data_IF_507602113438
#
_entry.id   IF_507602113438
#
_cell.length_a   1.000
_cell.length_b   1.000
_cell.length_c   1.000
_cell.angle_alpha   90.00
_cell.angle_beta   90.00
_cell.angle_gamma   90.00
#
_symmetry.space_group_name_H-M   'P 1'
#
loop_
_entity.id
_entity.type
_entity.pdbx_description
1 polymer ?
#
# COMPACT_ATOMS: atom_id res chain seq x y z
N UNK A 1 8.96 2.72 -6.17
CA UNK A 1 7.93 2.46 -5.27
C UNK A 1 8.20 2.55 -3.77
N UNK A 2 9.41 2.40 -3.49
CA UNK A 2 9.79 2.55 -1.89
C UNK A 2 10.25 4.19 -1.64
N UNK A 3 10.84 4.92 -2.70
CA UNK A 3 10.90 6.23 -2.77
C UNK A 3 10.05 6.91 -2.92
N UNK A 4 8.70 6.59 -3.19
CA UNK A 4 7.54 7.44 -3.27
C UNK A 4 6.59 7.35 -1.94
N UNK A 5 6.69 6.04 -1.37
CA UNK A 5 6.39 6.51 -0.14
C UNK A 5 7.10 6.55 1.25
N UNK A 6 8.16 6.84 0.69
CA UNK A 6 8.87 7.44 2.31
C UNK A 6 8.81 8.69 2.19
N UNK A 7 8.79 9.18 0.89
CA UNK A 7 8.31 10.91 0.59
C UNK A 7 6.94 11.13 1.07
N UNK A 8 5.71 10.72 0.72
CA UNK A 8 4.08 10.23 1.05
C UNK A 8 4.09 10.44 2.62
N UNK A 9 5.06 9.69 3.33
CA UNK A 9 4.88 9.68 4.70
C UNK A 9 6.04 10.55 5.44
N UNK A 10 6.57 11.59 4.54
CA UNK A 10 7.64 12.22 5.46
C UNK A 10 8.48 11.77 5.75
N UNK A 11 9.18 10.73 5.13
CA UNK A 11 10.47 9.71 5.77
C UNK A 11 11.29 10.36 5.00
N UNK A 12 12.42 9.71 5.58
CA UNK A 12 14.07 10.09 4.51
C UNK A 12 14.03 9.25 3.89
N UNK A 13 14.64 9.81 2.55
CA UNK A 13 14.91 8.43 1.54
C UNK A 13 15.32 7.11 1.75
N UNK A 14 14.85 6.46 0.97
CA UNK A 14 15.41 5.08 1.32
C UNK A 14 16.75 4.59 1.26
N UNK A 15 17.31 3.45 2.25
CA UNK A 15 18.65 3.32 2.13
C UNK A 15 18.16 1.70 1.55
N UNK A 16 19.70 1.58 1.51
CA UNK A 16 19.87 0.28 0.29
C UNK A 16 19.46 -1.02 1.07
N UNK A 17 19.09 -1.01 2.22
CA UNK A 17 18.31 -2.18 3.32
C UNK A 17 16.61 -1.89 2.70
N UNK A 18 15.92 -0.98 2.86
CA UNK A 18 14.59 -0.82 2.82
C UNK A 18 14.72 -1.56 1.27
N UNK A 19 15.11 -0.77 -0.32
CA UNK A 19 15.22 -1.39 -1.03
C UNK A 19 15.40 -3.16 -1.34
N UNK A 20 16.24 -3.21 -0.35
CA UNK A 20 16.86 -5.19 -0.59
C UNK A 20 15.55 -5.70 -0.29
N UNK A 21 14.80 -4.96 1.15
CA UNK A 21 13.59 -5.73 1.47
C UNK A 21 12.81 -5.95 0.53
N UNK A 22 12.16 -4.85 -0.36
CA UNK A 22 11.33 -5.16 -1.25
C UNK A 22 11.50 -5.78 -2.12
N UNK A 23 12.74 -6.07 -2.68
CA UNK A 23 13.10 -6.95 -3.40
C UNK A 23 12.82 -8.51 -3.13
N UNK A 24 12.76 -8.86 -1.90
CA UNK A 24 12.98 -10.49 -1.74
C UNK A 24 11.38 -10.52 -1.60
N UNK A 25 10.68 -9.43 -0.87
CA UNK A 25 9.20 -9.52 -1.18
C UNK A 25 9.25 -9.72 -2.36
N UNK A 26 8.93 -8.99 -3.64
CA UNK A 26 8.55 -8.97 -5.05
C UNK A 26 9.19 -10.28 -5.40
N UNK A 27 10.60 -11.00 -5.02
CA UNK A 27 10.55 -12.36 -5.58
C UNK A 27 9.81 -13.34 -5.06
N UNK A 28 9.71 -13.62 -3.96
CA UNK A 28 8.72 -14.35 -2.93
C UNK A 28 6.95 -14.51 -3.19
N UNK A 29 6.79 -13.75 -4.09
CA UNK A 29 5.29 -13.33 -4.69
C UNK A 29 4.37 -12.08 -4.06
N UNK A 30 5.18 -11.11 -3.68
CA UNK A 30 5.22 -9.38 -3.21
C UNK A 30 4.24 -9.26 -4.38
N UNK A 31 3.84 -8.26 -4.36
CA UNK A 31 3.19 -7.35 -5.49
C UNK A 31 3.27 -5.76 -5.51
N UNK A 32 3.98 -5.07 -5.98
CA UNK A 32 4.41 -3.66 -5.74
C UNK A 32 3.17 -2.71 -7.32
N UNK A 33 3.17 -1.71 -7.01
CA UNK A 33 2.19 -0.83 -7.91
C UNK A 33 2.17 0.45 -8.06
N UNK A 34 2.93 1.20 -8.80
CA UNK A 34 3.34 2.80 -8.79
C UNK A 34 2.14 3.45 -9.61
N UNK A 35 1.82 4.31 -9.14
CA UNK A 35 0.79 5.51 -9.98
C UNK A 35 1.45 6.48 -10.86
N UNK A 36 1.61 7.28 -11.77
CA UNK A 36 2.11 7.70 -12.18
C UNK A 36 1.43 9.07 -13.32
N UNK A 37 1.85 9.88 -13.33
CA UNK A 37 1.36 11.10 -14.13
C UNK A 37 1.42 10.42 -15.85
N UNK A 38 1.08 10.29 -16.37
CA UNK A 38 0.73 9.77 -18.17
C UNK A 38 1.77 10.78 -18.83
N UNK A 39 1.43 12.65 -18.77
CA UNK A 39 1.95 12.97 -19.62
C UNK A 39 3.39 12.90 -19.24
N UNK A 40 4.01 13.10 -18.49
CA UNK A 40 5.36 12.91 -18.17
C UNK A 40 6.32 11.46 -17.22
N UNK A 41 5.73 10.62 -16.83
CA UNK A 41 6.14 9.71 -15.98
C UNK A 41 6.40 9.74 -14.78
N UNK A 42 5.93 11.04 -14.06
CA UNK A 42 6.23 11.42 -12.65
C UNK A 42 5.71 10.44 -11.40
N UNK A 43 5.62 9.81 -10.97
CA UNK A 43 5.79 8.73 -9.52
C UNK A 43 4.72 9.82 -8.38
N UNK A 44 3.02 9.53 -8.43
CA UNK A 44 2.53 10.20 -7.58
C UNK A 44 2.30 9.77 -6.62
N UNK A 45 2.22 8.33 -6.73
CA UNK A 45 1.50 7.34 -5.59
C UNK A 45 2.48 5.94 -5.48
N UNK A 46 2.40 5.22 -4.73
CA UNK A 46 2.74 3.34 -4.60
C UNK A 46 1.95 2.95 -3.88
N UNK A 47 1.91 1.44 -3.41
CA UNK A 47 1.36 0.69 -2.57
C UNK A 47 1.68 -1.39 -2.80
N UNK A 48 1.65 -1.59 -2.11
CA UNK A 48 2.15 -2.88 -2.07
C UNK A 48 1.07 -4.11 -1.22
N UNK A 49 1.41 -4.77 -1.70
CA UNK A 49 0.92 -6.44 -1.32
C UNK A 49 2.04 -6.78 -0.46
N UNK A 50 1.54 -7.24 0.67
CA UNK A 50 2.68 -8.34 1.37
C UNK A 50 2.72 -9.46 0.51
N UNK A 51 4.12 -10.35 1.10
CA UNK A 51 4.07 -11.56 0.32
C UNK A 51 2.95 -12.79 0.98
N UNK A 52 2.29 -13.37 -0.38
CA UNK A 52 1.42 -14.13 0.53
C UNK A 52 1.27 -15.19 1.10
N UNK A 53 0.37 -15.67 2.37
CA UNK A 53 0.34 -16.81 3.16
C UNK A 53 -1.11 -17.23 3.42
N UNK A 54 -1.02 -18.57 2.88
CA UNK A 54 -2.79 -19.37 2.82
C UNK A 54 -3.72 -18.21 2.45
N UNK A 55 -3.20 -18.51 1.41
CA UNK A 55 -3.88 -17.54 0.42
C UNK A 55 -4.21 -16.11 0.57
N UNK A 56 -3.66 -15.37 1.42
CA UNK A 56 -3.73 -14.30 2.51
C UNK A 56 -2.92 -13.33 1.89
N UNK A 57 -3.33 -12.01 1.53
CA UNK A 57 -1.81 -10.45 1.34
C UNK A 57 -2.37 -9.90 2.05
N UNK A 58 -1.38 -8.77 2.94
CA UNK A 58 -1.85 -7.54 3.38
C UNK A 58 -1.65 -6.20 2.37
N UNK A 59 -2.58 -5.64 2.30
CA UNK A 59 -2.19 -4.47 1.29
C UNK A 59 -1.84 -3.31 2.28
N UNK A 60 -0.53 -2.87 1.96
CA UNK A 60 -0.12 -1.70 2.86
C UNK A 60 0.99 -1.08 1.98
N UNK A 61 1.23 0.07 2.85
CA UNK A 61 2.10 1.07 2.19
C UNK A 61 1.79 1.86 1.34
N UNK A 62 0.36 2.43 1.32
CA UNK A 62 -0.48 2.70 0.19
C UNK A 62 0.54 4.34 0.89
N UNK A 63 0.58 4.97 -0.49
CA UNK A 63 1.19 6.19 0.03
C UNK A 63 0.87 7.21 -1.46
N UNK A 64 0.76 8.54 -1.09
CA UNK A 64 0.49 9.32 -2.50
C UNK A 64 1.22 10.65 -1.87
N UNK A 65 2.29 11.20 -2.88
CA UNK A 65 3.21 12.61 -2.74
C UNK A 65 1.71 13.35 -2.42
N UNK A 66 2.12 14.70 -1.32
CA UNK A 66 1.17 15.50 -0.62
C UNK A 66 0.58 16.30 -2.05
N UNK A 67 1.58 16.52 -3.04
CA UNK A 67 0.63 17.85 -3.96
C UNK A 67 -0.81 17.13 -5.18
N UNK A 68 -0.75 15.69 -4.76
CA UNK A 68 -1.53 14.45 -5.20
C UNK A 68 -2.51 13.97 -4.92
N UNK A 69 -2.23 14.30 -3.42
CA UNK A 69 -3.83 13.89 -2.75
C UNK A 69 -4.92 14.33 -2.54
N UNK A 70 -6.01 13.57 -2.29
CA UNK A 70 -7.11 14.22 -2.87
C UNK A 70 -7.78 14.33 -4.16
N UNK A 71 -7.35 13.12 -5.11
CA UNK A 71 -7.72 13.16 -6.59
C UNK A 71 -7.97 11.69 -6.89
N UNK A 72 -8.12 11.06 -5.95
CA UNK A 72 -8.68 9.40 -5.84
C UNK A 72 -7.33 8.29 -6.10
N UNK A 73 -6.76 9.07 -6.31
CA UNK A 73 -4.82 8.30 -6.29
C UNK A 73 -4.91 7.09 -5.08
N UNK A 74 -5.52 7.31 -4.28
CA UNK A 74 -5.24 6.41 -3.09
C UNK A 74 -6.04 4.95 -3.65
N UNK A 75 -7.76 5.30 -4.02
CA UNK A 75 -8.72 4.48 -4.04
C UNK A 75 -8.20 3.72 -5.55
N UNK A 76 -7.48 4.42 -6.60
CA UNK A 76 -7.27 3.73 -7.72
C UNK A 76 -5.72 2.47 -7.30
N UNK A 77 -5.34 2.85 -6.50
CA UNK A 77 -4.17 2.11 -6.19
C UNK A 77 -4.31 0.82 -5.32
N UNK A 78 -5.60 0.66 -4.45
CA UNK A 78 -6.21 -0.17 -3.86
C UNK A 78 -6.90 -0.83 -4.53
N UNK A 79 -7.71 -0.76 -5.31
CA UNK A 79 -8.16 -1.38 -6.85
C UNK A 79 -7.32 -2.27 -7.57
N UNK A 80 -5.99 -1.48 -8.26
CA UNK A 80 -5.08 -1.93 -8.39
C UNK A 80 -4.66 -3.37 -7.75
N UNK A 81 -4.21 -3.17 -6.78
CA UNK A 81 -3.85 -3.87 -5.84
C UNK A 81 -4.46 -5.76 -5.68
N UNK A 82 -5.88 -4.59 -5.38
CA UNK A 82 -7.06 -6.22 -5.02
C UNK A 82 -6.98 -6.58 -6.76
N UNK A 83 -7.04 -6.10 -7.52
CA UNK A 83 -6.99 -6.87 -9.13
C UNK A 83 -5.77 -7.97 -9.22
N UNK A 84 -4.46 -7.12 -8.58
CA UNK A 84 -3.34 -7.48 -8.81
C UNK A 84 -3.07 -8.91 -8.24
N UNK A 85 -3.45 -8.78 -6.80
CA UNK A 85 -3.85 -10.30 -5.72
C UNK A 85 -4.78 -11.20 -6.16
N UNK A 86 -5.93 -10.76 -6.89
CA UNK A 86 -6.64 -11.82 -7.55
C UNK A 86 -6.11 -12.54 -8.92
N UNK A 87 -5.72 -11.62 -9.58
CA UNK A 87 -5.21 -12.35 -10.54
C UNK A 87 -3.77 -13.33 -10.56
N UNK A 88 -3.15 -12.85 -9.44
CA UNK A 88 -2.25 -13.62 -8.50
C UNK A 88 -2.66 -15.05 -8.07
N UNK A 89 -3.92 -15.19 -8.03
CA UNK A 89 -4.34 -16.81 -7.16
C UNK A 89 -4.91 -16.27 -5.73
N UNK A 90 -4.30 -15.27 -4.98
CA UNK A 90 -4.95 -14.65 -3.82
C UNK A 90 -6.48 -14.74 -3.54
N UNK A 91 -7.11 -15.35 -2.38
CA UNK A 91 -8.48 -15.27 -2.23
C UNK A 91 -8.96 -13.91 -1.62
N UNK A 92 -7.71 -13.72 -0.26
CA UNK A 92 -8.02 -12.76 0.40
C UNK A 92 -7.47 -11.74 0.65
N UNK A 93 -7.41 -10.69 -0.21
CA UNK A 93 -6.58 -9.19 -0.04
C UNK A 93 -7.13 -8.71 1.26
N UNK A 94 -6.90 -8.42 2.05
CA UNK A 94 -6.89 -7.53 3.25
C UNK A 94 -6.22 -6.45 3.88
N UNK A 95 -7.02 -5.24 4.43
CA UNK A 95 -5.77 -4.05 4.94
C UNK A 95 -6.54 -3.70 6.13
N UNK A 96 -5.73 -2.65 6.72
CA UNK A 96 -5.71 -1.81 8.17
C UNK A 96 -5.48 -0.27 7.70
N UNK A 97 -7.13 0.38 8.18
CA UNK A 97 -6.89 1.50 8.36
C UNK A 97 -7.37 2.00 9.37
N UNK A 98 -6.15 3.13 9.65
CA UNK A 98 -6.15 4.05 11.27
C UNK A 98 -6.86 5.29 11.02
N UNK A 99 -8.20 5.30 10.40
CA UNK A 99 -8.31 6.85 9.78
C UNK A 99 -9.45 6.69 9.31
N UNK A 100 -10.94 7.19 9.51
CA UNK A 100 -12.30 7.52 8.90
C UNK A 100 -12.02 7.69 7.91
N UNK A 101 -10.90 8.54 7.00
CA UNK A 101 -10.84 8.79 5.75
C UNK A 101 -10.35 7.66 4.65
N UNK A 102 -9.47 7.52 5.42
CA UNK A 102 -9.28 6.00 4.53
C UNK A 102 -9.80 4.78 5.10
N UNK A 103 -10.94 5.08 5.85
CA UNK A 103 -11.91 3.43 5.88
C UNK A 103 -12.90 4.05 4.66
N UNK A 104 -13.44 5.15 4.38
CA UNK A 104 -14.19 5.36 2.86
C UNK A 104 -13.30 5.08 1.84
N UNK A 105 -12.45 5.63 1.61
CA UNK A 105 -11.58 5.07 0.04
C UNK A 105 -11.77 3.44 0.18
N UNK A 106 -11.25 2.74 1.19
CA UNK A 106 -11.30 1.18 1.04
C UNK A 106 -12.32 0.67 0.93
N UNK A 107 -13.77 1.61 1.79
CA UNK A 107 -15.32 0.81 1.43
C UNK A 107 -15.36 1.03 0.18
N UNK A 108 -15.17 2.07 -0.68
CA UNK A 108 -15.18 2.32 -2.06
C UNK A 108 -14.58 1.76 -3.08
N UNK A 109 -13.92 0.97 -2.68
CA UNK A 109 -12.85 -0.42 -3.34
C UNK A 109 -13.28 -1.89 -3.13
N UNK A 110 -14.40 -1.67 -2.25
CA UNK A 110 -15.03 -2.89 -2.15
C UNK A 110 -14.69 -3.51 -0.65
N UNK A 111 -13.83 -2.87 -0.08
CA UNK A 111 -13.80 -3.73 1.27
C UNK A 111 -14.90 -3.42 2.53
N UNK A 112 -14.81 -4.47 3.51
CA UNK A 112 -15.95 -4.57 4.72
C UNK A 112 -15.30 -4.45 5.52
N UNK A 113 -15.42 -4.08 6.71
CA UNK A 113 -14.37 -3.53 8.08
C UNK A 113 -15.09 -5.00 8.87
N UNK A 114 -14.24 -6.04 9.12
CA UNK A 114 -14.73 -7.16 9.89
C UNK A 114 -14.29 -7.01 11.21
N UNK A 115 -13.57 -6.37 11.62
CA UNK A 115 -12.62 -5.89 13.23
C UNK A 115 -11.99 -4.77 13.37
N UNK A 116 -11.40 -4.28 14.65
CA UNK A 116 -10.72 -3.72 14.81
C UNK A 116 -9.65 -4.64 15.50
N UNK A 117 -8.24 -3.54 15.70
CA UNK A 117 -6.94 -4.02 16.37
C UNK A 117 -6.58 -2.95 17.00
N UNK A 118 -6.29 -3.35 17.84
CA UNK A 118 -5.52 -2.21 19.02
C UNK A 118 -4.06 -2.31 19.72
N UNK A 119 -3.53 -1.04 18.59
CA UNK A 119 -2.02 -1.27 18.82
C UNK A 119 -1.52 -0.70 20.00
N UNK A 120 -0.65 -1.52 21.04
CA UNK A 120 -0.14 -0.91 22.22
C UNK A 120 1.28 -0.61 21.65
N UNK A 121 1.89 0.13 22.20
CA UNK A 121 3.23 -0.13 21.96
C UNK A 121 3.79 0.77 23.04
N UNK A 122 4.96 0.70 24.00
CA UNK A 122 5.78 0.78 25.14
C UNK A 122 6.94 1.55 24.31
N UNK A 123 7.23 3.08 24.70
CA UNK A 123 7.91 3.90 24.48
C UNK A 123 9.08 3.62 25.03
N UNK A 124 10.42 3.44 24.31
CA UNK A 124 11.99 3.81 25.26
C UNK A 124 12.18 4.85 25.75
N UNK A 125 12.10 5.00 27.17
CA UNK A 125 12.14 6.35 27.70
C UNK A 125 13.59 6.16 28.43
#
# INVERSE_FOLDING_TARGET
>A
TVAVQHEAYGESPPDSSSIASLKISLAAGGIAVLARITATGEPVGAGVCSVPSNHTTEIAGIGVRAAFRSRGVAGALTTRLVRAAFAAGISVPFLMAAHEAEKRIYARAGFLAIGEILHISRSKT
#
